data_IF_955644868048
#
_entry.id   IF_955644868048
#
_cell.length_a   1.000
_cell.length_b   1.000
_cell.length_c   1.000
_cell.angle_alpha   90.00
_cell.angle_beta   90.00
_cell.angle_gamma   90.00
#
_symmetry.space_group_name_H-M   'P 1'
#
loop_
_entity.id
_entity.type
_entity.pdbx_description
1 polymer ?
#
# COMPACT_ATOMS: atom_id res chain seq x y z
N UNK A 1 23.96 -9.44 -8.37
CA UNK A 1 23.28 -8.62 -7.78
C UNK A 1 22.95 -8.58 -6.47
N UNK A 2 23.56 -7.81 -5.13
CA UNK A 2 22.84 -7.21 -4.70
C UNK A 2 22.60 -6.00 -4.11
N UNK A 3 21.58 -5.55 -3.35
CA UNK A 3 21.06 -4.50 -2.53
C UNK A 3 21.50 -3.97 -1.67
N UNK A 4 22.19 -3.20 -1.24
CA UNK A 4 22.44 -2.39 0.27
C UNK A 4 21.70 -1.47 0.68
N UNK A 5 21.33 -1.68 1.80
CA UNK A 5 20.18 -0.87 2.11
C UNK A 5 21.27 0.40 3.64
N UNK A 6 21.33 1.17 3.51
CA UNK A 6 21.87 2.33 4.37
C UNK A 6 21.00 3.49 4.77
N UNK A 7 20.71 3.17 6.11
CA UNK A 7 19.87 4.04 7.00
C UNK A 7 20.68 5.57 6.98
N UNK A 8 19.32 6.31 6.73
CA UNK A 8 20.23 7.73 6.40
C UNK A 8 19.48 8.92 6.90
N UNK A 9 17.93 8.41 7.50
CA UNK A 9 17.39 9.30 8.03
C UNK A 9 15.85 8.77 8.90
N UNK A 10 15.32 9.30 10.32
CA UNK A 10 14.15 8.91 10.45
C UNK A 10 13.68 9.72 11.04
N UNK A 11 12.19 9.90 10.48
CA UNK A 11 10.95 11.33 10.86
C UNK A 11 10.10 10.84 11.53
N UNK A 12 9.95 11.18 12.95
CA UNK A 12 8.62 10.80 14.16
C UNK A 12 7.15 11.41 13.13
N UNK A 13 6.21 10.67 13.87
CA UNK A 13 4.79 11.79 13.09
C UNK A 13 3.94 11.12 14.40
N UNK A 14 2.80 12.09 14.97
CA UNK A 14 1.86 11.86 15.61
C UNK A 14 1.47 10.89 16.39
N UNK A 15 0.91 10.09 14.91
CA UNK A 15 0.32 8.93 14.81
C UNK A 15 0.87 7.99 14.11
N UNK A 16 0.59 6.51 13.65
CA UNK A 16 0.95 5.98 12.95
C UNK A 16 0.54 6.00 11.79
N UNK A 17 2.02 5.95 10.67
CA UNK A 17 2.02 5.77 9.02
C UNK A 17 1.26 4.97 8.59
N UNK A 18 0.14 5.28 7.48
CA UNK A 18 -0.35 4.40 6.82
C UNK A 18 -0.02 4.49 5.57
N UNK A 19 -0.26 5.71 4.63
CA UNK A 19 0.51 5.64 3.19
C UNK A 19 1.73 6.87 3.37
N UNK A 20 2.67 6.98 1.87
CA UNK A 20 3.20 8.36 2.44
C UNK A 20 3.16 8.54 0.26
N UNK A 21 3.43 9.51 0.27
CA UNK A 21 3.33 10.21 -0.90
C UNK A 21 4.78 11.21 -1.09
N UNK A 22 5.92 11.32 -1.85
CA UNK A 22 6.66 11.92 -2.01
C UNK A 22 6.94 12.61 -3.04
N UNK A 23 7.40 14.07 -3.16
CA UNK A 23 7.67 14.62 -4.38
C UNK A 23 8.39 14.35 -5.65
N UNK A 24 8.65 14.45 -6.35
CA UNK A 24 9.55 14.16 -7.62
C UNK A 24 11.29 14.49 -7.42
N UNK A 25 10.93 16.06 -6.64
CA UNK A 25 12.50 16.55 -6.34
C UNK A 25 12.95 15.96 -4.82
N UNK A 26 12.40 15.30 -4.35
CA UNK A 26 12.56 14.34 -3.12
C UNK A 26 12.94 15.66 -1.91
N UNK A 27 12.14 16.97 -2.19
CA UNK A 27 12.58 17.85 -1.08
C UNK A 27 11.00 17.57 0.04
N UNK A 28 10.39 16.75 -0.15
CA UNK A 28 8.87 16.96 0.35
C UNK A 28 8.22 15.63 0.72
N UNK A 29 7.76 14.97 1.91
CA UNK A 29 7.12 14.26 2.01
C UNK A 29 5.48 14.21 2.56
N UNK A 30 4.90 13.53 2.21
CA UNK A 30 3.19 14.02 3.09
C UNK A 30 3.14 12.40 3.31
N UNK A 31 2.37 12.48 4.44
CA UNK A 31 1.96 11.17 4.88
C UNK A 31 0.65 11.15 5.54
N UNK A 32 -0.20 10.30 5.23
CA UNK A 32 -1.61 9.73 5.47
C UNK A 32 -1.05 9.28 7.66
N UNK A 33 -1.64 9.55 8.46
CA UNK A 33 -1.70 9.24 9.52
C UNK A 33 -3.02 9.02 9.92
N UNK A 34 -3.14 8.26 10.95
CA UNK A 34 -3.86 7.81 11.86
C UNK A 34 -5.12 9.09 12.28
N UNK A 35 -4.08 10.07 12.25
CA UNK A 35 -4.95 11.18 12.98
C UNK A 35 -5.68 12.53 12.31
N UNK A 36 -4.61 12.34 10.73
CA UNK A 36 -4.50 13.49 9.54
C UNK A 36 -3.69 13.40 8.69
N UNK A 37 -3.47 14.27 7.86
CA UNK A 37 -2.22 14.33 6.56
C UNK A 37 -0.93 15.62 7.11
N UNK A 38 -0.19 15.10 6.80
CA UNK A 38 1.21 15.71 7.42
C UNK A 38 2.21 16.05 6.01
N UNK A 39 2.81 17.06 6.12
CA UNK A 39 4.10 17.19 5.36
C UNK A 39 5.12 17.22 6.01
N UNK A 40 6.30 16.58 5.36
CA UNK A 40 7.16 16.70 6.35
C UNK A 40 8.54 17.35 5.17
N UNK A 41 8.81 18.71 5.37
CA UNK A 41 10.29 18.78 4.58
C UNK A 41 11.84 17.92 4.70
N UNK A 42 12.11 17.44 3.73
CA UNK A 42 13.15 16.51 3.80
C UNK A 42 14.34 17.03 3.57
N UNK A 43 15.53 16.85 4.76
CA UNK A 43 16.64 17.66 4.49
C UNK A 43 17.34 16.98 3.29
N UNK A 44 17.98 17.87 2.74
CA UNK A 44 19.11 17.04 1.44
C UNK A 44 19.61 15.73 1.88
N UNK A 45 20.00 14.94 0.66
CA UNK A 45 20.46 13.48 0.90
C UNK A 45 21.66 13.33 1.98
N UNK A 46 22.84 14.51 1.90
CA UNK A 46 23.94 14.60 2.48
C UNK A 46 23.84 15.48 3.57
N UNK A 47 22.75 15.69 3.86
CA UNK A 47 22.50 16.84 4.83
C UNK A 47 22.54 15.51 6.40
N UNK A 48 23.45 15.92 7.64
CA UNK A 48 23.05 15.58 8.52
C UNK A 48 22.02 16.35 9.76
N UNK A 49 21.50 17.35 8.91
CA UNK A 49 20.17 17.85 10.15
C UNK A 49 19.26 16.95 10.45
N UNK A 50 18.77 17.59 11.39
CA UNK A 50 17.44 17.04 11.87
C UNK A 50 16.09 17.80 10.93
N UNK A 51 14.96 16.96 10.68
CA UNK A 51 14.34 17.12 9.75
C UNK A 51 13.26 18.41 10.59
N UNK A 52 12.86 19.08 9.73
CA UNK A 52 12.19 19.86 10.82
C UNK A 52 10.29 18.89 10.82
N UNK A 53 9.75 19.71 11.99
CA UNK A 53 8.85 18.43 12.51
C UNK A 53 7.50 18.88 11.56
N UNK A 54 6.98 17.07 11.27
CA UNK A 54 5.58 17.48 10.79
C UNK A 54 4.76 18.74 10.81
N UNK A 55 3.85 19.25 9.32
CA UNK A 55 2.73 20.35 9.31
C UNK A 55 1.99 19.59 9.17
N UNK A 56 0.91 19.26 10.35
CA UNK A 56 -0.42 19.12 9.88
C UNK A 56 -1.60 19.43 8.46
N UNK A 57 -1.80 19.12 7.70
CA UNK A 57 -2.45 20.11 6.36
C UNK A 57 -3.87 19.78 6.93
N UNK A 58 -4.74 18.70 7.62
CA UNK A 58 -5.77 18.73 7.90
C UNK A 58 -5.81 17.38 8.20
N UNK A 59 -7.37 17.17 8.30
CA UNK A 59 -7.68 15.90 9.15
C UNK A 59 -9.39 15.78 8.62
N UNK A 60 -9.17 14.14 8.01
CA UNK A 60 -10.57 13.44 8.49
C UNK A 60 -11.41 13.24 9.28
N UNK A 61 -12.26 12.75 9.03
CA UNK A 61 -13.74 11.86 10.40
C UNK A 61 -12.76 10.78 11.12
N UNK A 62 -12.15 10.05 10.14
CA UNK A 62 -11.51 8.87 11.02
C UNK A 62 -10.20 8.18 10.21
N UNK A 63 -9.32 7.38 10.19
CA UNK A 63 -7.61 7.18 9.82
C UNK A 63 -7.87 7.32 8.77
N UNK A 64 -6.89 8.32 8.22
CA UNK A 64 -6.43 8.33 6.80
C UNK A 64 -5.99 7.28 6.10
N UNK A 65 -6.47 6.66 5.40
CA UNK A 65 -6.22 5.30 4.93
C UNK A 65 -4.96 5.24 3.71
N UNK A 66 -5.24 6.66 2.59
CA UNK A 66 -4.43 6.71 1.76
C UNK A 66 -3.43 8.38 1.17
N UNK A 67 -2.62 8.83 0.76
CA UNK A 67 -2.42 9.91 0.35
C UNK A 67 -1.62 9.73 -1.21
N UNK A 68 -1.83 10.83 -1.90
CA UNK A 68 -1.01 10.41 -3.18
C UNK A 68 -0.93 12.01 -3.65
N UNK A 69 -0.31 12.61 -4.50
CA UNK A 69 0.06 13.73 -5.02
C UNK A 69 -0.26 13.37 -6.79
N UNK A 70 -1.10 14.29 -7.02
CA UNK A 70 -1.81 14.63 -8.69
C UNK A 70 -0.83 16.47 -8.86
N UNK A 71 -1.55 16.03 -10.43
CA UNK A 71 -1.60 17.43 -11.22
C UNK A 71 -0.11 18.32 -11.08
N UNK A 72 1.16 17.19 -11.44
CA UNK A 72 2.72 17.80 -11.32
C UNK A 72 2.99 18.50 -9.74
N UNK A 73 2.48 17.40 -8.42
CA UNK A 73 2.36 18.08 -7.19
C UNK A 73 1.85 19.26 -6.97
N UNK A 74 0.88 19.70 -7.52
CA UNK A 74 0.03 20.70 -7.33
C UNK A 74 -1.14 20.61 -6.52
N UNK A 75 -1.73 19.49 -6.63
CA UNK A 75 -2.72 18.97 -5.70
C UNK A 75 -2.66 17.49 -4.56
N UNK A 76 -2.93 17.53 -4.06
CA UNK A 76 -2.76 16.15 -3.09
C UNK A 76 -4.69 15.73 -2.41
N UNK A 77 -4.35 14.22 -3.15
CA UNK A 77 -5.86 13.08 -2.59
C UNK A 77 -5.11 12.17 -1.06
N UNK A 78 -6.40 12.36 -0.94
CA UNK A 78 -6.30 11.11 0.52
C UNK A 78 -7.61 10.97 0.81
N UNK A 79 -7.77 9.35 1.35
CA UNK A 79 -8.85 8.28 1.91
C UNK A 79 -8.45 8.25 2.39
N UNK A 80 -9.94 8.18 3.73
CA UNK A 80 -10.27 7.62 4.72
C UNK A 80 -11.04 6.89 5.32
N UNK A 81 -11.01 6.08 6.32
CA UNK A 81 -11.97 5.04 7.01
C UNK A 81 -13.24 5.70 7.06
N UNK A 82 -13.20 6.80 7.09
CA UNK A 82 -14.64 7.59 7.25
C UNK A 82 -15.31 7.33 5.65
N UNK A 83 -14.64 6.77 4.41
CA UNK A 83 -15.41 6.40 3.18
C UNK A 83 -15.17 7.69 2.33
N UNK A 84 -14.49 9.03 2.98
CA UNK A 84 -14.13 9.92 1.91
C UNK A 84 -13.32 9.95 1.53
N UNK A 85 -13.09 10.85 0.31
CA UNK A 85 -12.03 11.25 -0.67
C UNK A 85 -11.93 12.75 -0.48
N UNK A 86 -10.42 13.02 -0.48
CA UNK A 86 -10.40 14.44 -0.56
C UNK A 86 -9.39 15.09 -1.35
N UNK A 87 -9.61 16.24 -1.65
CA UNK A 87 -8.62 16.87 -2.94
C UNK A 87 -8.06 18.52 -2.51
N UNK A 88 -7.01 18.65 -2.19
CA UNK A 88 -6.26 19.46 -1.60
C UNK A 88 -5.56 20.64 -2.78
N UNK A 89 -6.00 21.72 -2.70
CA UNK A 89 -4.78 22.58 -3.66
C UNK A 89 -2.94 22.51 -2.86
N UNK A 90 -1.98 22.56 -3.20
CA UNK A 90 -0.70 22.95 -2.47
C UNK A 90 0.23 23.93 -3.08
N UNK A 91 0.50 24.92 -2.42
CA UNK A 91 1.59 26.13 -2.77
C UNK A 91 2.49 25.29 -3.35
N UNK A 92 2.68 25.93 -4.64
CA UNK A 92 4.25 25.51 -5.31
C UNK A 92 5.23 25.12 -4.55
N UNK A 93 5.66 26.60 -4.00
CA UNK A 93 6.98 26.91 -3.25
C UNK A 93 6.52 26.35 -2.22
N UNK A 94 5.83 26.59 -0.97
CA UNK A 94 5.78 25.76 0.79
C UNK A 94 5.19 24.46 0.37
N UNK A 95 4.50 23.65 -0.40
CA UNK A 95 3.96 22.83 -0.69
C UNK A 95 2.91 22.35 0.78
N UNK A 96 2.52 23.62 1.13
CA UNK A 96 1.24 23.47 2.09
C UNK A 96 -0.16 23.60 1.64
N UNK A 97 -1.17 23.04 2.34
CA UNK A 97 -2.11 23.09 2.23
C UNK A 97 -2.50 24.69 1.99
N UNK A 98 -3.71 24.85 0.74
CA UNK A 98 -4.08 26.14 0.48
C UNK A 98 -5.43 25.82 0.77
N UNK A 99 -5.98 24.93 -0.19
CA UNK A 99 -7.62 25.04 0.51
C UNK A 99 -7.89 23.34 0.07
N UNK A 100 -9.26 22.90 0.99
CA UNK A 100 -10.04 21.81 0.32
C UNK A 100 -11.03 22.15 -1.48
N UNK A 101 -10.66 21.09 -2.35
CA UNK A 101 -11.18 21.65 -3.77
C UNK A 101 -11.80 20.93 -3.70
N UNK A 102 -12.05 19.68 -3.39
CA UNK A 102 -12.93 18.51 -3.29
C UNK A 102 -13.30 17.79 -1.74
N UNK A 103 -14.08 17.55 -1.98
CA UNK A 103 -14.62 16.21 0.03
C UNK A 103 -15.75 15.86 -0.77
N UNK A 104 -15.49 14.15 -0.79
CA UNK A 104 -17.07 13.72 -0.97
C UNK A 104 -17.06 12.35 -0.29
N UNK A 105 -18.21 11.69 0.05
CA UNK A 105 -17.70 9.72 0.76
C UNK A 105 -18.37 9.22 -0.66
N UNK A 106 -17.01 8.72 -0.70
CA UNK A 106 -17.67 7.78 -1.79
C UNK A 106 -17.60 6.21 -2.10
N UNK A 107 -17.51 6.01 -0.19
CA UNK A 107 -17.72 4.66 -0.02
C UNK A 107 -18.71 4.93 1.59
N UNK A 108 -19.67 3.78 1.29
CA UNK A 108 -20.52 4.04 2.72
C UNK A 108 -19.54 3.30 3.79
N UNK A 109 -18.51 2.37 3.66
CA UNK A 109 -17.94 1.73 4.39
C UNK A 109 -15.98 1.87 4.02
N UNK A 110 -15.11 1.68 5.05
CA UNK A 110 -13.68 2.04 5.09
C UNK A 110 -12.94 2.44 3.61
N UNK A 111 -12.53 3.13 2.97
CA UNK A 111 -11.54 3.00 1.82
C UNK A 111 -10.29 2.58 2.75
N UNK A 112 -10.38 1.39 2.39
CA UNK A 112 -8.94 0.40 2.62
C UNK A 112 -7.38 0.92 1.90
N UNK A 113 -7.41 1.05 0.65
CA UNK A 113 -6.56 2.00 0.03
C UNK A 113 -6.89 2.54 -1.15
N UNK A 114 -5.99 3.50 -1.93
CA UNK A 114 -6.59 3.98 -2.95
C UNK A 114 -4.79 3.72 -3.74
N UNK A 115 -4.81 4.00 -5.14
CA UNK A 115 -3.72 4.26 -5.86
C UNK A 115 -4.00 5.39 -7.22
N UNK A 116 -3.18 5.79 -7.74
CA UNK A 116 -2.97 6.84 -8.58
C UNK A 116 -2.99 6.18 -9.90
N UNK A 117 -3.10 6.79 -11.32
CA UNK A 117 -2.47 6.24 -12.16
C UNK A 117 -1.74 7.16 -12.38
N UNK A 118 -0.53 6.30 -13.55
CA UNK A 118 0.50 7.12 -13.53
C UNK A 118 0.61 8.30 -14.53
N UNK A 119 -0.45 8.78 -14.81
CA UNK A 119 -0.34 10.15 -15.74
C UNK A 119 -1.21 11.41 -14.31
N UNK A 120 -1.52 10.96 -13.23
CA UNK A 120 -1.74 11.34 -12.47
C UNK A 120 -3.30 11.80 -12.48
N UNK A 121 -4.04 11.87 -13.52
CA UNK A 121 -5.77 12.21 -13.41
C UNK A 121 -6.73 11.07 -12.93
N UNK A 122 -6.31 9.75 -12.66
CA UNK A 122 -7.36 8.96 -11.84
C UNK A 122 -7.01 8.43 -10.68
N UNK A 123 -7.97 8.41 -9.75
CA UNK A 123 -7.90 7.93 -8.59
C UNK A 123 -8.33 6.95 -8.28
N UNK A 124 -8.19 5.63 -7.96
CA UNK A 124 -8.96 4.13 -7.86
C UNK A 124 -8.96 4.00 -6.29
N UNK A 125 -10.24 4.11 -5.43
CA UNK A 125 -10.39 3.63 -4.16
C UNK A 125 -11.11 2.35 -3.92
N UNK A 126 -10.65 1.12 -2.81
CA UNK A 126 -11.36 0.59 -2.44
C UNK A 126 -11.68 0.00 -0.83
N UNK A 127 -12.68 -0.88 -0.80
CA UNK A 127 -13.36 -0.47 0.23
C UNK A 127 -14.12 -2.08 0.15
N UNK A 128 -15.14 -2.03 1.20
CA UNK A 128 -16.28 -3.17 1.31
C UNK A 128 -15.82 -3.71 2.77
N UNK A 129 -16.55 -4.02 3.72
CA UNK A 129 -16.79 -4.87 4.93
C UNK A 129 -16.82 -6.23 4.46
N UNK A 130 -16.24 -7.33 5.28
CA UNK A 130 -16.34 -8.56 5.04
C UNK A 130 -17.41 -9.09 6.30
N UNK A 131 -18.57 -9.59 5.69
CA UNK A 131 -20.25 -9.90 6.09
C UNK A 131 -19.68 -11.88 6.19
N UNK A 132 -20.27 -12.42 7.48
CA UNK A 132 -20.16 -13.22 6.99
C UNK A 132 -21.93 -13.85 6.54
N UNK A 133 -22.12 -14.55 5.85
CA UNK A 133 -23.66 -15.14 5.15
C UNK A 133 -23.96 -16.13 5.67
N UNK A 134 -23.22 -17.05 5.91
CA UNK A 134 -23.78 -18.51 6.61
C UNK A 134 -23.48 -18.64 7.93
N UNK A 135 -23.09 -20.18 8.56
CA UNK A 135 -22.70 -20.88 9.34
C UNK A 135 -21.54 -21.32 8.69
N UNK A 136 -21.13 -21.33 7.70
CA UNK A 136 -19.77 -21.88 7.04
C UNK A 136 -18.99 -20.33 7.07
N UNK A 137 -19.64 -19.27 7.40
CA UNK A 137 -18.70 -17.83 7.38
C UNK A 137 -18.30 -17.71 6.35
N UNK A 138 -19.33 -17.71 5.09
CA UNK A 138 -18.72 -17.61 3.80
C UNK A 138 -18.93 -16.05 3.78
N UNK A 139 -17.90 -15.63 2.38
CA UNK A 139 -17.83 -14.04 2.68
C UNK A 139 -18.75 -13.63 1.66
N UNK A 140 -20.11 -12.25 2.42
CA UNK A 140 -21.20 -11.98 1.33
C UNK A 140 -20.49 -10.61 0.32
N UNK A 141 -21.00 -10.73 -0.93
CA UNK A 141 -20.88 -9.66 -2.24
C UNK A 141 -21.85 -8.38 -1.06
N UNK A 142 -20.82 -7.63 -1.75
CA UNK A 142 -21.21 -5.68 -1.15
C UNK A 142 -22.53 -5.34 -2.02
N UNK A 143 -23.13 -5.15 -0.99
CA UNK A 143 -24.14 -4.11 -1.45
C UNK A 143 -24.08 -2.86 -2.67
N UNK A 144 -22.76 -2.31 -2.47
CA UNK A 144 -21.87 -1.32 -3.30
C UNK A 144 -20.77 -1.49 -4.16
N UNK A 145 -20.52 -0.57 -5.29
CA UNK A 145 -19.27 -1.14 -5.75
C UNK A 145 -18.00 -1.06 -4.94
N UNK A 146 -17.10 -1.80 -4.52
CA UNK A 146 -16.24 -2.21 -3.65
C UNK A 146 -14.84 -1.75 -4.37
N UNK A 147 -14.89 -0.88 -5.67
CA UNK A 147 -13.35 -0.22 -6.51
C UNK A 147 -14.28 0.73 -7.16
N UNK A 148 -14.01 1.71 -6.62
CA UNK A 148 -14.30 3.18 -7.63
C UNK A 148 -13.70 3.55 -8.13
N UNK A 149 -13.53 3.90 -9.60
CA UNK A 149 -12.54 4.87 -10.23
C UNK A 149 -13.05 5.83 -10.52
N UNK A 150 -12.46 7.08 -10.49
CA UNK A 150 -12.22 8.82 -10.21
C UNK A 150 -11.35 9.70 -10.95
N UNK A 151 -12.43 10.34 -11.42
CA UNK A 151 -11.73 11.59 -12.68
C UNK A 151 -10.97 12.58 -11.66
N UNK A 152 -9.66 12.83 -11.15
CA UNK A 152 -8.86 13.61 -10.58
C UNK A 152 -9.30 15.15 -10.52
N UNK A 153 -9.48 15.57 -11.77
CA UNK A 153 -9.67 16.87 -12.75
C UNK A 153 -11.34 17.22 -12.77
N UNK A 154 -12.17 16.21 -13.17
CA UNK A 154 -13.74 16.34 -13.00
C UNK A 154 -14.08 15.91 -11.73
N UNK A 155 -13.23 15.64 -11.01
CA UNK A 155 -14.01 14.34 -9.57
C UNK A 155 -15.52 14.14 -9.61
N UNK A 156 -15.49 13.49 -10.21
CA UNK A 156 -16.58 12.61 -10.79
C UNK A 156 -16.01 11.22 -11.40
N UNK A 157 -17.38 10.05 -10.68
CA UNK A 157 -16.91 8.88 -10.65
C UNK A 157 -16.74 8.08 -12.51
N UNK A 158 -15.79 7.62 -12.54
CA UNK A 158 -15.57 7.07 -14.15
C UNK A 158 -16.28 5.65 -14.19
N UNK A 159 -15.90 4.65 -13.19
CA UNK A 159 -16.68 3.43 -13.01
C UNK A 159 -16.06 3.00 -11.57
N UNK A 160 -17.80 2.29 -11.72
CA UNK A 160 -17.76 1.46 -10.08
C UNK A 160 -17.57 -0.23 -10.53
N UNK A 161 -16.99 -0.63 -10.69
CA UNK A 161 -16.88 -2.21 -10.15
C UNK A 161 -16.86 -2.86 -8.78
N UNK A 162 -16.55 -3.90 -9.30
CA UNK A 162 -17.46 -4.94 -8.06
C UNK A 162 -16.52 -6.58 -8.04
N UNK A 163 -15.88 -5.86 -6.52
CA UNK A 163 -15.16 -7.53 -6.09
C UNK A 163 -15.07 -7.53 -5.02
N UNK A 164 -15.33 -9.71 -4.44
CA UNK A 164 -15.61 -9.79 -3.23
C UNK A 164 -15.11 -8.66 -1.81
N UNK A 165 -15.66 -8.43 -0.78
CA UNK A 165 -15.23 -7.95 -0.18
C UNK A 165 -14.84 -8.44 1.41
N UNK A 166 -13.69 -7.99 1.46
CA UNK A 166 -12.96 -6.45 1.68
C UNK A 166 -11.92 -6.55 0.33
N UNK A 167 -11.86 -5.62 0.13
CA UNK A 167 -10.92 -5.41 -1.11
C UNK A 167 -9.48 -4.46 -0.19
N UNK A 168 -8.51 -4.94 -0.12
CA UNK A 168 -7.34 -4.54 0.17
C UNK A 168 -6.27 -3.79 -0.12
N UNK A 169 -6.45 -4.05 -1.72
CA UNK A 169 -5.15 -3.22 -1.96
C UNK A 169 -5.70 -3.04 -3.55
N UNK A 170 -4.64 -1.90 -4.44
CA UNK A 170 -5.41 -1.64 -5.82
C UNK A 170 -4.17 -1.15 -6.39
N UNK A 171 -4.31 -1.42 -7.60
CA UNK A 171 -2.86 -0.79 -8.32
C UNK A 171 -3.22 -1.05 -9.84
N UNK A 172 -2.86 0.40 -10.69
CA UNK A 172 -2.77 0.67 -11.82
C UNK A 172 -1.57 -0.08 -12.32
N UNK A 173 -1.69 -0.65 -13.86
CA UNK A 173 -0.45 -0.75 -14.64
C UNK A 173 0.37 0.55 -14.57
N UNK A 174 1.62 0.40 -15.14
CA UNK A 174 2.80 1.15 -15.58
C UNK A 174 2.42 1.94 -16.84
N UNK A 175 1.06 1.67 -17.62
CA UNK A 175 0.55 2.38 -18.56
C UNK A 175 -0.85 3.29 -18.34
N UNK A 176 -1.20 2.94 -17.14
CA UNK A 176 -2.55 3.29 -16.82
C UNK A 176 -3.73 2.76 -17.42
N UNK A 177 -3.21 1.74 -18.36
CA UNK A 177 -4.22 0.91 -19.28
C UNK A 177 -5.48 -0.61 -18.34
N UNK A 178 -4.41 -0.75 -17.05
CA UNK A 178 -5.07 -2.13 -16.44
C UNK A 178 -5.23 -1.34 -14.59
N UNK A 179 -6.16 -2.16 -14.55
CA UNK A 179 -6.04 -1.82 -12.90
C UNK A 179 -6.48 -3.34 -12.35
N UNK A 180 -5.49 -3.62 -10.94
CA UNK A 180 -5.56 -4.77 -10.75
C UNK A 180 -5.71 -4.48 -9.14
N UNK A 181 -6.96 -5.74 -8.09
CA UNK A 181 -7.16 -5.74 -7.06
C UNK A 181 -7.09 -6.75 -6.45
N UNK A 182 -7.25 -6.83 -5.19
CA UNK A 182 -6.69 -8.45 -3.92
C UNK A 182 -7.70 -8.21 -3.19
N UNK A 183 -7.94 -9.28 -2.49
CA UNK A 183 -8.84 -9.44 -1.00
C UNK A 183 -8.34 -10.15 -0.02
N UNK A 184 -9.43 -9.99 0.76
CA UNK A 184 -8.63 -11.29 2.18
C UNK A 184 -8.75 -12.24 1.66
N UNK A 185 -9.60 -12.87 0.55
CA UNK A 185 -10.58 -14.44 0.75
C UNK A 185 -8.99 -14.68 -0.56
N UNK A 186 -7.70 -14.40 -0.93
CA UNK A 186 -6.72 -14.55 -1.67
C UNK A 186 -7.52 -14.51 -3.10
N UNK A 187 -8.46 -13.61 -3.75
CA UNK A 187 -9.01 -13.05 -5.15
C UNK A 187 -8.24 -12.22 -5.54
N UNK A 188 -8.17 -12.23 -6.82
CA UNK A 188 -7.34 -11.02 -7.79
C UNK A 188 -8.57 -10.96 -8.79
N UNK A 189 -8.57 -9.58 -9.13
CA UNK A 189 -9.13 -8.92 -10.37
C UNK A 189 -7.85 -7.99 -10.85
N UNK A 190 -8.14 -8.40 -12.40
CA UNK A 190 -7.64 -7.55 -13.43
C UNK A 190 -8.74 -6.82 -14.43
N UNK A 191 -8.89 -5.39 -14.34
CA UNK A 191 -9.68 -4.87 -15.59
C UNK A 191 -9.28 -3.93 -16.38
N UNK A 192 -9.91 -3.91 -17.94
CA UNK A 192 -9.44 -2.54 -18.82
C UNK A 192 -10.01 -1.20 -17.74
N UNK A 193 -9.22 -0.57 -17.65
CA UNK A 193 -9.29 0.82 -17.57
C UNK A 193 -10.24 1.77 -17.87
N UNK A 194 -10.20 1.76 -19.53
CA UNK A 194 -11.18 2.31 -20.22
C UNK A 194 -12.83 2.15 -20.03
N UNK A 195 -12.97 0.45 -20.15
CA UNK A 195 -14.54 0.10 -20.03
C UNK A 195 -14.81 -0.26 -18.63
N UNK A 196 -13.79 -0.89 -18.03
CA UNK A 196 -14.31 -1.72 -16.83
C UNK A 196 -14.21 -3.34 -16.84
N UNK A 197 -13.75 -3.51 -18.31
CA UNK A 197 -14.14 -4.87 -18.41
C UNK A 197 -12.92 -6.18 -17.72
N UNK A 198 -13.65 -6.66 -16.92
CA UNK A 198 -12.72 -8.09 -16.42
C UNK A 198 -11.92 -8.96 -17.43
N UNK A 199 -10.86 -8.56 -17.81
CA UNK A 199 -10.02 -9.29 -17.96
C UNK A 199 -9.60 -10.91 -17.47
N UNK A 200 -8.91 -10.65 -16.39
CA UNK A 200 -8.89 -12.00 -15.60
C UNK A 200 -9.55 -11.58 -14.27
N UNK A 201 -9.43 -13.28 -13.63
CA UNK A 201 -9.90 -13.39 -11.81
C UNK A 201 -9.76 -14.24 -11.64
N UNK A 202 -9.14 -14.44 -10.55
CA UNK A 202 -8.82 -16.10 -10.05
C UNK A 202 -8.43 -15.80 -8.59
N UNK A 203 -8.59 -16.86 -8.00
CA UNK A 203 -8.19 -17.29 -6.30
C UNK A 203 -7.44 -18.14 -5.98
N UNK A 204 -5.87 -17.60 -5.29
CA UNK A 204 -4.73 -18.02 -4.55
C UNK A 204 -5.17 -18.22 -3.27
N UNK A 205 -4.72 -19.54 -3.34
CA UNK A 205 -5.22 -20.53 -1.98
C UNK A 205 -3.72 -19.73 -1.13
N UNK A 206 -3.32 -19.89 -0.94
CA UNK A 206 -2.10 -19.23 -0.38
C UNK A 206 -2.15 -18.64 1.10
N UNK A 207 -2.92 -17.29 0.02
CA UNK A 207 -3.25 -16.15 1.14
C UNK A 207 -4.54 -16.46 1.90
N UNK A 208 -5.15 -17.79 1.90
CA UNK A 208 -6.43 -18.00 2.31
C UNK A 208 -6.24 -18.76 3.46
N UNK A 209 -6.92 -18.85 5.00
CA UNK A 209 -6.91 -19.23 6.56
C UNK A 209 -7.83 -19.71 6.42
N UNK A 210 -9.09 -20.30 5.50
CA UNK A 210 -9.91 -20.84 5.81
C UNK A 210 -10.15 -22.52 5.84
N UNK A 211 -10.89 -22.21 7.23
CA UNK A 211 -10.81 -23.91 7.39
C UNK A 211 -10.31 -23.90 9.31
N UNK A 212 -9.40 -23.24 9.43
CA UNK A 212 -8.35 -23.28 10.42
C UNK A 212 -9.56 -22.96 11.62
N UNK A 213 -9.79 -21.94 11.94
CA UNK A 213 -10.93 -21.50 12.77
C UNK A 213 -12.41 -21.52 12.27
N UNK A 214 -13.23 -22.02 12.72
CA UNK A 214 -14.74 -22.13 11.94
C UNK A 214 -15.41 -21.12 11.89
N UNK A 215 -15.04 -20.48 13.21
CA UNK A 215 -15.77 -19.14 13.78
C UNK A 215 -15.17 -17.78 13.87
N UNK A 216 -14.49 -17.33 12.80
CA UNK A 216 -13.51 -16.11 12.84
C UNK A 216 -12.93 -15.99 11.50
N UNK A 217 -13.80 -14.48 11.17
CA UNK A 217 -12.83 -13.94 10.14
C UNK A 217 -11.44 -14.75 9.76
N UNK A 218 -11.07 -14.37 7.66
CA UNK A 218 -9.97 -14.55 7.61
C UNK A 218 -8.87 -13.80 8.26
N UNK A 219 -7.97 -14.26 8.43
CA UNK A 219 -6.65 -13.47 9.58
C UNK A 219 -5.70 -13.04 8.36
N UNK A 220 -5.31 -14.37 7.26
CA UNK A 220 -4.50 -14.14 6.10
C UNK A 220 -5.37 -13.10 5.10
N UNK A 221 -4.61 -12.81 3.53
CA UNK A 221 -5.15 -12.57 2.21
C UNK A 221 -3.71 -11.66 2.08
N UNK A 222 -4.37 -10.88 0.55
CA UNK A 222 -3.35 -10.00 -0.11
C UNK A 222 -3.67 -8.82 0.30
N UNK A 223 -2.39 -8.48 0.55
CA UNK A 223 -2.84 -6.72 1.25
C UNK A 223 -1.64 -5.53 0.07
N UNK A 224 -1.15 -6.54 -0.73
CA UNK A 224 -0.43 -5.36 -2.29
C UNK A 224 -0.51 -6.10 -3.30
N UNK A 225 -0.93 -5.50 -4.02
CA UNK A 225 -0.81 -5.70 -5.92
C UNK A 225 0.41 -4.89 -6.52
N UNK A 226 0.69 -5.38 -7.52
CA UNK A 226 1.71 -4.51 -8.24
C UNK A 226 1.97 -4.65 -9.35
N UNK A 227 1.84 -4.35 -10.86
CA UNK A 227 2.11 -5.08 -12.39
C UNK A 227 3.66 -4.59 -12.36
N UNK A 228 4.12 -5.63 -13.16
CA UNK A 228 5.64 -5.41 -13.75
C UNK A 228 5.70 -4.46 -14.77
N UNK A 229 6.92 -3.87 -14.66
CA UNK A 229 7.19 -2.73 -15.43
C UNK A 229 6.49 -2.60 -16.66
N UNK A 230 6.59 -4.03 -17.65
CA UNK A 230 5.75 -4.61 -18.61
C UNK A 230 4.54 -4.58 -18.67
N UNK A 231 4.03 -4.72 -17.40
CA UNK A 231 2.40 -4.88 -17.80
C UNK A 231 2.02 -6.63 -17.77
N UNK A 232 3.18 -7.57 -17.80
CA UNK A 232 2.80 -8.88 -18.37
C UNK A 232 2.85 -9.28 -17.14
N UNK A 233 3.14 -9.37 -16.26
CA UNK A 233 2.76 -10.05 -14.83
C UNK A 233 2.02 -9.17 -13.78
N UNK A 234 1.22 -10.06 -12.65
CA UNK A 234 1.25 -9.43 -11.98
C UNK A 234 1.47 -9.66 -10.85
N UNK A 235 2.61 -9.07 -9.32
CA UNK A 235 2.53 -9.44 -8.21
C UNK A 235 1.21 -9.56 -6.81
N UNK A 236 1.46 -10.10 -6.39
CA UNK A 236 0.45 -10.34 -4.89
C UNK A 236 1.62 -10.87 -3.61
N UNK A 237 1.12 -9.78 -3.06
CA UNK A 237 1.68 -9.62 -1.72
C UNK A 237 1.02 -9.89 -0.33
N UNK A 238 0.98 -10.47 0.69
CA UNK A 238 0.00 -10.79 1.86
C UNK A 238 0.69 -11.67 3.07
N UNK A 239 0.01 -12.30 3.68
CA UNK A 239 0.04 -13.30 4.27
C UNK A 239 -0.34 -14.50 3.96
N UNK A 240 0.90 -15.38 3.80
CA UNK A 240 0.44 -16.60 3.76
C UNK A 240 -0.29 -17.99 4.67
N UNK A 241 0.20 -18.83 4.47
CA UNK A 241 0.15 -20.17 5.16
C UNK A 241 0.21 -19.82 6.54
N UNK A 242 -0.47 -19.79 7.63
CA UNK A 242 -0.45 -19.57 9.37
C UNK A 242 -0.46 -20.64 9.37
N UNK A 243 0.73 -20.71 10.44
CA UNK A 243 0.87 -22.05 11.45
C UNK A 243 0.15 -21.79 13.25
N UNK A 244 0.14 -21.00 12.97
CA UNK A 244 -0.97 -20.75 14.63
C UNK A 244 -1.36 -19.58 14.00
N UNK A 245 -2.84 -19.58 13.66
CA UNK A 245 -3.92 -18.30 13.41
C UNK A 245 -4.24 -17.41 14.67
N UNK A 246 -4.49 -18.11 15.86
CA UNK A 246 -4.34 -17.23 17.56
C UNK A 246 -3.29 -16.25 17.22
N UNK A 247 -2.23 -16.43 17.20
CA UNK A 247 -0.96 -15.88 16.87
C UNK A 247 -1.10 -14.68 16.32
N UNK A 248 -1.91 -14.83 14.68
CA UNK A 248 -1.73 -14.29 13.80
C UNK A 248 -0.53 -14.61 12.49
N UNK A 249 0.19 -15.46 12.56
CA UNK A 249 1.36 -16.06 12.76
C UNK A 249 1.06 -16.47 10.79
N UNK A 250 1.46 -15.72 10.01
CA UNK A 250 1.70 -16.37 8.80
C UNK A 250 2.97 -16.15 8.13
N UNK A 251 3.07 -16.69 6.95
CA UNK A 251 4.35 -17.15 5.96
C UNK A 251 4.73 -15.29 4.93
N UNK A 252 5.56 -14.66 5.23
CA UNK A 252 5.86 -13.52 4.25
C UNK A 252 5.87 -13.99 2.75
N UNK A 253 4.86 -13.69 2.73
CA UNK A 253 4.99 -14.37 1.27
C UNK A 253 4.15 -13.17 -0.05
N UNK A 254 5.22 -13.35 -0.88
CA UNK A 254 5.07 -13.03 -2.09
C UNK A 254 4.63 -13.54 -3.45
N UNK A 255 3.50 -13.46 -4.35
CA UNK A 255 3.22 -14.31 -5.62
C UNK A 255 3.67 -13.80 -6.59
N UNK A 256 3.46 -13.87 -8.16
CA UNK A 256 3.92 -13.69 -9.66
C UNK A 256 3.10 -14.74 -10.49
N UNK A 257 2.08 -13.95 -11.06
CA UNK A 257 1.08 -14.52 -12.13
C UNK A 257 1.22 -13.82 -13.65
N UNK A 258 0.84 -15.29 -14.85
CA UNK A 258 1.10 -14.62 -15.56
C UNK A 258 -0.17 -14.68 -16.06
N UNK A 259 -1.16 -13.10 -15.89
CA UNK A 259 -2.38 -12.74 -15.45
C UNK A 259 -3.27 -12.66 -17.09
N UNK A 260 -2.89 -12.79 -18.09
CA UNK A 260 -2.89 -13.10 -19.61
C UNK A 260 -3.25 -14.33 -19.99
N UNK A 261 -2.55 -15.56 -19.39
CA UNK A 261 -2.39 -16.57 -19.24
C UNK A 261 -4.31 -17.26 -19.40
N UNK A 262 -4.76 -18.05 -19.64
CA UNK A 262 -6.44 -18.57 -19.51
C UNK A 262 -5.88 -20.33 -19.56
N UNK A 263 -6.08 -20.99 -18.31
CA UNK A 263 -6.53 -20.17 -17.03
C UNK A 263 -5.14 -19.38 -16.47
N UNK A 264 -5.11 -18.44 -15.90
CA UNK A 264 -4.05 -17.83 -14.92
C UNK A 264 -3.20 -18.58 -13.60
N UNK A 265 -1.84 -17.91 -14.80
CA UNK A 265 -1.13 -18.94 -13.89
C UNK A 265 0.10 -18.54 -13.21
N UNK A 266 0.36 -18.99 -11.97
CA UNK A 266 0.77 -18.63 -11.07
C UNK A 266 2.57 -18.94 -11.63
N UNK A 267 3.51 -18.41 -12.20
CA UNK A 267 5.00 -18.32 -12.71
C UNK A 267 5.87 -18.21 -11.30
N UNK A 268 5.57 -17.75 -10.33
CA UNK A 268 6.73 -17.88 -9.80
C UNK A 268 6.27 -17.88 -7.81
N UNK A 269 6.63 -17.69 -6.59
CA UNK A 269 6.29 -17.35 -5.43
C UNK A 269 7.91 -17.00 -4.78
N UNK A 270 7.79 -16.41 -3.14
CA UNK A 270 8.71 -16.59 -2.45
C UNK A 270 9.68 -17.74 -2.19
N UNK A 271 10.53 -17.63 -2.07
CA UNK A 271 11.19 -19.15 -1.28
C UNK A 271 11.14 -18.95 0.14
N UNK A 272 11.15 -20.13 0.45
CA UNK A 272 10.60 -21.10 1.47
C UNK A 272 11.65 -20.58 2.51
N UNK A 273 12.93 -21.19 2.10
CA UNK A 273 14.31 -20.43 2.81
C UNK A 273 14.54 -19.03 2.95
N UNK A 274 14.34 -18.45 2.20
CA UNK A 274 13.94 -16.80 2.36
C UNK A 274 13.60 -16.11 2.83
N UNK A 275 12.54 -16.87 3.63
CA UNK A 275 11.19 -15.95 3.98
C UNK A 275 10.83 -16.22 5.82
N UNK A 276 10.37 -15.37 6.37
CA UNK A 276 10.21 -15.69 7.85
C UNK A 276 8.84 -15.50 8.21
N UNK A 277 7.96 -15.11 9.29
CA UNK A 277 6.94 -15.26 9.66
C UNK A 277 6.52 -13.74 9.80
N UNK A 278 4.92 -13.49 9.25
CA UNK A 278 4.58 -11.85 9.05
C UNK A 278 3.59 -11.09 8.02
N UNK A 279 3.35 -10.40 8.51
CA UNK A 279 1.90 -9.69 7.47
C UNK A 279 3.05 -8.49 6.53
N UNK A 280 2.81 -9.10 5.07
CA UNK A 280 3.51 -7.96 4.08
C UNK A 280 2.30 -6.84 3.45
N UNK A 281 2.59 -5.65 4.12
CA UNK A 281 1.65 -4.54 3.54
C UNK A 281 1.43 -4.19 2.49
N UNK A 282 3.02 -4.40 1.65
CA UNK A 282 3.56 -3.17 0.68
C UNK A 282 4.67 -4.23 0.04
N UNK A 283 4.49 -3.75 -1.42
CA UNK A 283 4.75 -4.17 -2.71
C UNK A 283 5.30 -2.65 -3.32
N UNK A 284 6.95 -1.94 -3.94
CA UNK A 284 7.10 -1.26 -4.54
C UNK A 284 7.77 -1.50 -5.66
N UNK A 285 8.10 -1.48 -6.87
CA UNK A 285 8.95 -1.32 -7.49
C UNK A 285 10.28 -0.51 -7.41
N UNK A 286 11.61 -0.84 -8.27
CA UNK A 286 12.64 0.06 -8.29
C UNK A 286 12.34 0.72 -9.80
N UNK A 287 12.53 2.28 -10.03
CA UNK A 287 12.03 2.78 -11.36
C UNK A 287 12.77 2.08 -12.63
N UNK A 288 14.38 1.20 -12.20
CA UNK A 288 14.70 0.39 -13.08
C UNK A 288 13.73 -0.90 -13.77
N UNK A 289 13.02 -1.43 -12.79
CA UNK A 289 12.36 -2.65 -12.54
C UNK A 289 13.12 -3.57 -13.16
N UNK A 290 14.30 -3.91 -12.35
CA UNK A 290 15.09 -5.32 -12.07
C UNK A 290 14.97 -5.65 -11.03
N UNK A 291 14.34 -5.12 -9.93
CA UNK A 291 14.07 -5.86 -8.49
C UNK A 291 12.61 -4.43 -7.91
N UNK A 292 12.27 -5.17 -7.10
CA UNK A 292 11.11 -4.72 -5.91
C UNK A 292 11.31 -5.04 -4.72
N UNK A 293 11.00 -4.14 -3.83
CA UNK A 293 10.19 -4.61 -1.88
C UNK A 293 9.36 -4.69 -1.85
N UNK A 294 9.25 -5.94 -1.01
CA UNK A 294 7.69 -6.29 -0.04
C UNK A 294 8.63 -6.06 1.04
N UNK A 295 7.54 -5.30 1.98
CA UNK A 295 7.53 -5.18 3.06
C UNK A 295 6.24 -5.04 4.33
N UNK A 296 6.52 -5.42 5.43
CA UNK A 296 5.84 -5.25 6.33
C UNK A 296 5.86 -5.69 7.81
N UNK A 297 5.07 -6.45 8.78
CA UNK A 297 5.54 -6.81 10.02
C UNK A 297 5.80 -7.84 10.28
N UNK A 298 6.73 -7.92 11.06
CA UNK A 298 7.92 -9.18 11.48
C UNK A 298 7.46 -9.74 12.64
N UNK A 299 7.28 -10.94 12.49
CA UNK A 299 6.81 -12.25 13.97
C UNK A 299 7.91 -12.93 13.85
N UNK A 300 8.39 -13.12 13.16
CA UNK A 300 9.83 -14.17 13.51
C UNK A 300 10.59 -14.03 11.88
N UNK A 301 11.75 -14.24 12.07
CA UNK A 301 12.65 -13.78 10.81
C UNK A 301 13.38 -13.13 11.25
N UNK A 302 14.13 -12.62 9.98
CA UNK A 302 15.65 -11.88 10.06
C UNK A 302 15.21 -10.53 9.46
N UNK A 303 14.15 -10.60 8.56
CA UNK A 303 13.87 -9.19 7.53
C UNK A 303 12.35 -8.90 7.78
N UNK A 304 12.13 -7.57 7.90
CA UNK A 304 10.52 -6.94 7.43
C UNK A 304 10.31 -6.53 6.23
N UNK A 305 11.70 -5.91 5.45
CA UNK A 305 12.31 -5.79 4.78
C UNK A 305 12.90 -6.30 3.44
N UNK A 306 12.01 -6.74 2.32
CA UNK A 306 12.88 -7.53 1.84
C UNK A 306 13.09 -7.05 0.10
N UNK A 307 14.20 -7.31 -0.36
CA UNK A 307 14.37 -6.75 -2.03
C UNK A 307 14.46 -8.12 -2.69
N UNK A 308 13.94 -7.99 -4.01
CA UNK A 308 13.68 -9.36 -4.66
C UNK A 308 14.02 -8.98 -6.36
N UNK A 309 15.07 -9.75 -6.54
CA UNK A 309 14.79 -9.87 -7.83
C UNK A 309 14.26 -9.78 -8.99
N UNK A 310 13.45 -9.39 -9.92
CA UNK A 310 12.82 -9.39 -10.79
C UNK A 310 12.31 -10.47 -11.29
N UNK A 311 13.73 -10.71 -12.37
CA UNK A 311 13.52 -11.95 -13.15
C UNK A 311 14.18 -13.36 -12.49
N UNK A 312 14.54 -13.54 -11.42
CA UNK A 312 14.36 -14.81 -10.34
C UNK A 312 14.01 -14.55 -9.32
N UNK A 313 13.40 -13.85 -8.53
CA UNK A 313 12.69 -13.86 -7.28
C UNK A 313 13.39 -14.50 -6.02
N UNK A 314 15.24 -13.84 -6.11
CA UNK A 314 16.06 -13.99 -5.30
C UNK A 314 15.56 -12.81 -4.00
N UNK A 315 15.95 -13.25 -3.28
CA UNK A 315 16.53 -12.08 -1.54
C UNK A 315 17.87 -11.59 -2.07
N UNK A 316 17.22 -10.28 -2.45
CA UNK A 316 18.99 -9.57 -3.55
C UNK A 316 19.67 -8.24 -2.32
N UNK A 317 18.71 -8.06 -0.90
CA UNK A 317 18.59 -6.91 0.12
C UNK A 317 17.49 -7.45 1.20
N UNK A 318 18.32 -6.72 2.08
CA UNK A 318 17.53 -6.92 3.52
C UNK A 318 17.48 -5.90 4.41
N UNK A 319 16.09 -5.89 5.10
CA UNK A 319 16.17 -4.47 6.02
C UNK A 319 15.46 -5.02 7.16
N UNK A 320 16.06 -4.72 9.07
CA UNK A 320 14.93 -4.99 9.49
C UNK A 320 14.92 -4.03 10.49
N UNK A 321 13.35 -3.24 10.78
CA UNK A 321 12.65 -2.17 10.57
C UNK A 321 12.10 -2.50 12.35
N UNK A 322 12.23 -1.59 13.26
CA UNK A 322 11.54 -1.62 14.59
C UNK A 322 10.16 -1.74 14.64
N UNK A 323 9.67 -1.55 12.53
CA UNK A 323 8.48 -1.26 12.23
C UNK A 323 7.42 -2.11 11.78
N UNK A 324 5.93 -2.17 11.95
CA UNK A 324 4.73 -2.43 11.24
C UNK A 324 5.36 -1.60 9.80
N UNK A 325 6.01 -1.71 8.54
CA UNK A 325 5.35 -1.23 7.69
C UNK A 325 4.62 -1.30 6.66
N UNK A 326 4.00 -0.09 6.43
CA UNK A 326 2.50 -0.03 5.84
C UNK A 326 2.81 0.64 4.05
N UNK A 327 3.58 1.30 4.07
CA UNK A 327 4.17 2.11 3.14
C UNK A 327 5.71 2.12 2.77
N UNK A 328 5.89 1.13 0.97
CA UNK A 328 7.33 1.70 0.64
C UNK A 328 7.04 2.51 -0.99
N UNK A 329 8.22 3.40 -0.66
CA UNK A 329 8.08 4.41 -1.54
C UNK A 329 10.09 4.12 -2.59
N UNK A 330 9.92 4.37 -3.66
CA UNK A 330 11.60 4.81 -4.17
C UNK A 330 11.41 6.28 -4.38
N UNK A 331 12.73 7.26 -4.15
CA UNK A 331 12.53 8.05 -5.49
C UNK A 331 13.11 8.00 -7.04
N UNK A 332 12.34 8.94 -7.66
CA UNK A 332 12.05 8.72 -9.25
C UNK A 332 13.70 8.34 -9.49
N UNK A 333 14.12 8.76 -9.33
CA UNK A 333 16.12 8.19 -9.16
C UNK A 333 16.28 6.37 -8.90
N UNK A 334 15.37 6.20 -8.05
CA UNK A 334 15.62 4.73 -7.23
C UNK A 334 16.85 4.83 -6.01
N UNK A 335 17.51 5.88 -6.20
CA UNK A 335 18.74 6.33 -4.48
C UNK A 335 18.17 6.00 -3.67
N UNK A 336 17.22 6.17 -3.07
CA UNK A 336 16.34 6.22 -2.01
C UNK A 336 14.75 5.38 -1.65
N UNK A 337 14.85 4.44 -1.13
CA UNK A 337 13.87 3.74 -0.50
C UNK A 337 13.17 4.30 0.78
N UNK A 338 12.10 4.88 0.94
CA UNK A 338 11.23 5.74 1.94
C UNK A 338 10.26 4.39 2.45
N UNK A 339 9.71 4.04 3.94
CA UNK A 339 9.59 2.88 4.46
C UNK A 339 9.07 3.49 5.68
N UNK A 340 7.55 3.69 5.21
CA UNK A 340 6.74 4.61 6.30
C UNK A 340 6.33 2.96 7.50
N UNK A 341 5.26 3.38 8.67
CA UNK A 341 4.56 2.69 9.48
C UNK A 341 4.75 3.32 10.54
N UNK A 342 4.13 1.96 11.92
CA UNK A 342 4.50 2.63 13.22
C UNK A 342 5.26 1.36 13.55
N UNK A 343 5.48 1.81 15.14
CA UNK A 343 6.49 0.99 16.21
C UNK A 343 5.80 1.16 17.42
N UNK A 344 4.84 0.01 17.29
CA UNK A 344 4.26 -0.32 18.96
C UNK A 344 2.74 0.33 18.62
N UNK A 345 2.02 -0.05 19.51
CA UNK A 345 1.04 1.74 20.08
C UNK A 345 1.18 1.73 21.47
N UNK A 346 2.18 2.72 21.79
CA UNK A 346 2.21 3.07 23.26
C UNK A 346 1.49 3.58 24.07
N UNK A 347 1.33 3.57 25.75
CA UNK A 347 0.29 4.04 26.42
C UNK A 347 0.10 5.54 26.17
N UNK A 348 -0.98 5.65 26.43
CA UNK A 348 -0.81 7.99 26.67
C UNK A 348 -0.02 8.15 27.77
N UNK A 349 0.67 9.01 28.04
CA UNK A 349 1.01 10.19 29.09
C UNK A 349 1.06 10.92 29.16
N UNK A 350 -0.12 11.49 30.84
CA UNK A 350 -0.97 12.99 30.56
C UNK A 350 -1.89 12.99 29.55
N UNK A 351 -2.26 11.99 29.15
CA UNK A 351 -3.61 12.12 28.15
C UNK A 351 -3.25 12.00 27.24
N UNK A 352 -1.92 12.12 26.18
CA UNK A 352 -1.06 12.49 25.17
C UNK A 352 -0.75 11.16 25.01
N UNK A 353 -0.78 10.33 23.63
CA UNK A 353 -0.14 9.46 22.68
C UNK A 353 1.30 10.34 22.60
N UNK A 354 2.45 9.31 23.05
CA UNK A 354 3.95 9.88 22.42
C UNK A 354 4.05 9.53 20.41
N UNK A 355 4.29 10.38 20.15
CA UNK A 355 4.48 10.13 18.73
C UNK A 355 4.99 8.23 18.70
N UNK A 356 4.64 7.51 17.56
CA UNK A 356 4.78 6.23 17.30
C UNK A 356 4.54 5.50 15.92
N UNK A 357 4.25 6.96 14.98
CA UNK A 357 4.79 6.80 13.30
C UNK A 357 5.70 6.97 12.85
N UNK A 358 6.27 6.07 11.74
CA UNK A 358 8.07 6.74 11.58
C UNK A 358 7.83 6.42 10.13
N UNK A 359 8.63 7.50 9.41
CA UNK A 359 9.41 7.15 8.09
C UNK A 359 10.68 7.10 8.28
N UNK A 360 10.98 5.95 7.78
CA UNK A 360 12.69 5.86 7.55
C UNK A 360 13.07 6.17 6.33
N UNK A 361 14.11 6.52 5.90
CA UNK A 361 15.13 6.74 4.34
C UNK A 361 16.25 5.80 4.69
N UNK A 362 16.40 5.12 3.11
CA UNK A 362 17.55 4.39 3.18
C UNK A 362 18.42 4.55 1.65
N UNK A 363 19.24 4.89 1.78
CA UNK A 363 20.41 5.04 0.83
C UNK A 363 20.08 3.74 0.16
N UNK A 364 20.02 3.55 -1.34
CA UNK A 364 20.11 2.24 -1.65
C UNK A 364 21.63 2.53 -3.19
N UNK A 365 22.26 1.41 -2.90
CA UNK A 365 23.35 1.10 -3.74
C UNK A 365 23.43 -0.45 -4.28
N UNK A 366 24.10 -0.46 -5.16
CA UNK A 366 24.33 -1.89 -5.78
C UNK A 366 25.43 -2.15 -5.72
N UNK A 367 26.02 -3.47 -5.39
CA UNK A 367 27.15 -4.33 -5.12
C UNK A 367 27.42 -5.39 -5.66
#
# INVERSE_FOLDING_TARGET
>A
MNVELEKAGRYSFPMGVMDIAVRQDDQRLYAACLDGIYALELPSREAKEEAAKPACLGRHSSFVSGVALLENDLSLASTSYDGSLEIRSLDPASGAAIETRFRDSIHSFWSWRMAVSPDRKKICSVSGQYLAGSEDYAPLPSEEPTVKLIDADKRTTLLELTMLPPVQCVAFDPTGKYLAAGNLMGDLVVWDVASGDVLAQWRTTSFTSWGIIKSHCYISGIFAVSFSRDSQTLYAAGMGEMRDPMAGNGKQLWQRFAWREKPVEKVQESMADQTGEGLMETLAWHPSGDYFVMAGRLRGGAWNTGIFSAEGGQLIGQAKTGMRISSARFSQDGKVLYLAGMQGQPRPKDGHFPDFGYVERYLVSLS
#
